data_IF_123807900629
#
_entry.id   IF_123807900629
#
_cell.length_a   1.000
_cell.length_b   1.000
_cell.length_c   1.000
_cell.angle_alpha   90.00
_cell.angle_beta   90.00
_cell.angle_gamma   90.00
#
_symmetry.space_group_name_H-M   'P 1'
#
loop_
_entity.id
_entity.type
_entity.pdbx_description
1 polymer ?
#
# COMPACT_ATOMS: atom_id res chain seq x y z
N UNK A 1 11.32 -8.11 7.96
CA UNK A 1 11.83 -7.97 6.64
C UNK A 1 11.94 -6.63 6.78
N UNK A 2 12.94 -5.84 6.18
CA UNK A 2 13.48 -3.54 6.78
C UNK A 2 12.73 -3.39 5.10
N UNK A 3 12.91 -4.19 4.10
CA UNK A 3 12.71 -3.18 2.51
C UNK A 3 11.23 -3.53 1.98
N UNK A 4 9.98 -3.92 3.02
CA UNK A 4 8.96 -3.94 2.73
C UNK A 4 7.71 -3.87 3.63
N UNK A 5 5.85 -4.24 3.37
CA UNK A 5 5.42 -4.06 4.47
C UNK A 5 4.52 -5.25 3.93
N UNK A 6 4.14 -5.92 4.51
CA UNK A 6 2.65 -6.89 4.54
C UNK A 6 1.24 -6.03 5.27
N UNK A 7 0.31 -6.58 4.53
CA UNK A 7 -0.94 -5.56 5.38
C UNK A 7 -2.12 -6.56 5.34
N UNK A 8 -3.04 -6.94 5.94
CA UNK A 8 -4.21 -7.43 5.37
C UNK A 8 -5.30 -6.76 5.67
N UNK A 9 -6.07 -6.15 4.95
CA UNK A 9 -7.31 -5.32 4.87
C UNK A 9 -8.27 -5.63 4.04
N UNK A 10 -9.45 -5.23 4.82
CA UNK A 10 -10.69 -4.95 3.53
C UNK A 10 -10.98 -3.88 3.07
N UNK A 11 -11.50 -3.85 2.52
CA UNK A 11 -11.88 -2.34 1.54
C UNK A 11 -13.66 -2.22 1.58
N UNK A 12 -13.80 -1.46 1.98
CA UNK A 12 -15.29 -0.93 1.99
C UNK A 12 -15.57 -1.01 0.32
N UNK A 13 -16.84 -1.64 0.16
CA UNK A 13 -17.21 -1.52 -1.37
C UNK A 13 -17.36 -0.54 -2.38
N UNK A 14 -17.21 0.59 -1.89
CA UNK A 14 -16.63 1.35 -2.98
C UNK A 14 -14.95 1.58 -3.39
N UNK A 15 -14.72 1.44 -2.33
CA UNK A 15 -12.61 1.26 -2.75
C UNK A 15 -12.04 0.08 -3.31
N UNK A 16 -11.59 0.29 -4.41
CA UNK A 16 -10.76 -0.45 -5.18
C UNK A 16 -9.40 -0.85 -4.64
N UNK A 17 -8.84 -2.17 -4.38
CA UNK A 17 -7.32 -2.32 -3.72
C UNK A 17 -6.43 -1.16 -4.31
N UNK A 18 -6.30 -1.51 -5.63
CA UNK A 18 -5.54 -0.17 -6.51
C UNK A 18 -5.27 1.25 -6.09
N UNK A 19 -6.55 1.68 -5.74
CA UNK A 19 -6.29 2.73 -5.47
C UNK A 19 -6.76 3.44 -4.30
N UNK A 20 -6.65 1.92 -3.47
CA UNK A 20 -5.86 2.26 -2.01
C UNK A 20 -5.04 2.23 -1.92
N UNK A 21 -3.91 1.05 -2.34
CA UNK A 21 -2.64 0.97 -2.27
C UNK A 21 -1.89 2.54 -3.00
N UNK A 22 -2.46 2.94 -3.86
CA UNK A 22 -1.73 4.42 -4.57
C UNK A 22 -1.39 5.03 -3.58
N UNK A 23 -2.93 5.30 -3.12
CA UNK A 23 -2.79 6.13 -1.98
C UNK A 23 -1.99 6.03 -0.97
N UNK A 24 -2.02 4.79 -0.05
CA UNK A 24 -0.98 4.51 0.76
C UNK A 24 0.32 4.88 0.69
N UNK A 25 0.65 4.46 -0.89
CA UNK A 25 2.58 4.58 -1.56
C UNK A 25 2.49 6.47 -1.74
N UNK A 26 1.66 7.24 -2.00
CA UNK A 26 2.27 8.35 -2.13
C UNK A 26 2.07 9.27 -0.90
N UNK A 27 1.01 8.92 0.00
CA UNK A 27 0.94 9.60 1.22
C UNK A 27 2.03 9.20 1.90
N UNK A 28 2.37 7.85 2.16
CA UNK A 28 3.58 7.40 2.83
C UNK A 28 5.00 8.23 2.33
N UNK A 29 5.34 7.44 0.75
CA UNK A 29 6.21 8.00 0.33
C UNK A 29 6.22 9.83 0.67
N UNK A 30 5.48 10.73 0.67
CA UNK A 30 5.44 11.82 1.06
C UNK A 30 6.28 11.97 2.35
N UNK A 31 5.64 11.87 3.02
CA UNK A 31 5.92 11.87 4.48
C UNK A 31 7.23 11.00 4.79
N UNK A 32 7.53 10.40 4.08
CA UNK A 32 8.91 9.78 4.64
C UNK A 32 9.89 10.74 3.95
N UNK A 33 9.93 10.79 2.45
CA UNK A 33 10.92 12.22 1.74
C UNK A 33 10.94 12.87 2.39
N UNK A 34 9.95 14.08 3.34
CA UNK A 34 9.94 15.18 3.91
C UNK A 34 10.54 15.11 5.31
N UNK A 35 10.14 13.63 5.85
CA UNK A 35 10.79 13.50 7.03
C UNK A 35 12.79 13.06 7.16
N UNK A 36 12.93 12.42 5.78
CA UNK A 36 14.26 12.02 5.44
C UNK A 36 14.92 12.62 4.94
N UNK A 37 14.27 13.85 4.39
CA UNK A 37 14.73 15.06 4.15
C UNK A 37 15.24 14.29 1.91
N UNK A 38 14.88 13.30 1.67
CA UNK A 38 15.14 12.20 0.41
C UNK A 38 13.86 13.35 -0.64
N UNK A 39 13.94 12.42 -2.00
CA UNK A 39 13.20 13.10 -2.81
C UNK A 39 13.04 11.71 -3.83
N UNK A 40 11.98 11.65 -4.19
CA UNK A 40 11.47 10.95 -4.84
C UNK A 40 10.94 9.51 -5.21
N UNK A 41 10.75 8.26 -5.81
CA UNK A 41 10.21 7.20 -5.19
C UNK A 41 10.91 6.23 -4.54
N UNK A 42 9.63 6.27 -3.53
CA UNK A 42 10.02 5.44 -2.40
C UNK A 42 9.77 4.03 -2.33
N UNK A 43 8.62 3.74 -2.89
CA UNK A 43 8.06 2.44 -3.31
C UNK A 43 8.18 1.98 -4.50
N UNK A 44 8.68 0.58 -4.85
CA UNK A 44 8.46 0.00 -6.26
C UNK A 44 7.30 0.67 -6.76
N UNK A 45 7.11 0.73 -8.24
CA UNK A 45 5.79 1.04 -9.40
C UNK A 45 4.49 0.15 -8.48
N UNK A 46 4.87 -1.35 -9.08
CA UNK A 46 3.83 -2.76 -8.59
C UNK A 46 3.69 -2.77 -7.24
N UNK A 47 2.61 -3.70 -7.05
CA UNK A 47 2.38 -4.49 -5.69
C UNK A 47 2.06 -5.49 -5.74
N UNK A 48 1.94 -6.45 -5.11
CA UNK A 48 1.74 -8.13 -4.81
C UNK A 48 0.07 -7.66 -3.73
N UNK A 49 -0.83 -8.91 -4.66
CA UNK A 49 -1.82 -8.99 -3.67
C UNK A 49 -2.19 -10.04 -3.70
N UNK A 50 -2.76 -11.20 -2.73
CA UNK A 50 -4.07 -11.93 -2.88
C UNK A 50 -5.10 -11.80 -2.33
N UNK A 51 -6.45 -12.52 -3.01
CA UNK A 51 -7.62 -11.94 -2.11
C UNK A 51 -7.96 -13.46 -1.42
N UNK A 52 -8.05 -12.72 -0.23
CA UNK A 52 -8.36 -14.05 1.03
C UNK A 52 -9.66 -14.31 1.26
N UNK A 53 -10.49 -15.52 0.65
CA UNK A 53 -11.72 -15.70 1.51
C UNK A 53 -11.62 -16.48 2.41
N UNK A 54 -12.83 -16.21 3.65
CA UNK A 54 -13.54 -17.03 4.46
C UNK A 54 -14.40 -18.05 3.23
N UNK A 55 -14.00 -19.87 3.86
CA UNK A 55 -14.83 -21.00 3.22
C UNK A 55 -16.38 -20.52 3.96
N UNK A 56 -16.80 -20.01 4.91
CA UNK A 56 -18.17 -19.61 5.21
C UNK A 56 -18.68 -19.30 4.48
N UNK A 57 -19.14 -18.82 3.35
CA UNK A 57 -19.90 -18.45 2.40
C UNK A 57 -19.78 -18.71 1.05
#
# INVERSE_FOLDING_TARGET
MPNHVHVVFETMPVYHVPDVIHSWKSFTANAINRFSGARGALWMPDYFDRFIRDDNT
#
